data_IF_801181290464
#
_entry.id   IF_801181290464
#
_cell.length_a   1.000
_cell.length_b   1.000
_cell.length_c   1.000
_cell.angle_alpha   90.00
_cell.angle_beta   90.00
_cell.angle_gamma   90.00
#
_symmetry.space_group_name_H-M   'P 1'
#
loop_
_entity.id
_entity.type
_entity.pdbx_description
1 polymer ?
#
# COMPACT_ATOMS: atom_id res chain seq x y z
N UNK A 1 -21.63 -10.60 15.43
CA UNK A 1 -20.81 -11.46 14.46
C UNK A 1 -19.55 -10.29 14.67
N UNK A 2 -18.81 -10.59 15.19
CA UNK A 2 -17.19 -10.04 14.94
C UNK A 2 -16.30 -10.16 13.92
N UNK A 3 -15.83 -9.85 13.27
CA UNK A 3 -14.95 -10.51 12.32
C UNK A 3 -13.38 -9.91 12.25
N UNK A 4 -12.26 -10.09 12.42
CA UNK A 4 -10.85 -9.59 12.63
C UNK A 4 -10.13 -10.06 11.61
N UNK A 5 -9.78 -10.07 10.86
CA UNK A 5 -9.11 -9.82 9.68
C UNK A 5 -7.34 -9.41 10.55
N UNK A 6 -6.31 -10.34 10.15
CA UNK A 6 -5.31 -9.94 10.66
C UNK A 6 -4.14 -9.85 9.29
N UNK A 7 -4.09 -8.76 8.95
CA UNK A 7 -3.06 -8.37 7.67
C UNK A 7 -1.60 -7.91 8.02
N UNK A 8 -0.88 -8.18 7.40
CA UNK A 8 0.64 -7.26 7.60
C UNK A 8 0.43 -6.57 6.59
N UNK A 9 0.40 -5.31 6.87
CA UNK A 9 0.78 -4.29 6.18
C UNK A 9 2.40 -4.17 6.14
N UNK A 10 3.25 -3.45 4.76
CA UNK A 10 4.24 -2.97 4.28
C UNK A 10 5.37 -3.09 6.08
N UNK A 11 4.63 -2.64 7.26
CA UNK A 11 5.39 -2.61 8.45
C UNK A 11 5.04 -3.55 8.96
N UNK A 12 4.44 -4.68 8.99
CA UNK A 12 4.38 -5.74 9.27
C UNK A 12 3.37 -5.38 10.31
N UNK A 13 2.80 -4.83 10.33
CA UNK A 13 1.54 -4.68 11.65
C UNK A 13 0.41 -5.22 11.55
N UNK A 14 -0.47 -6.20 12.20
CA UNK A 14 -1.74 -6.60 12.63
C UNK A 14 -2.28 -5.31 12.91
N UNK A 15 -3.82 -5.33 11.35
CA UNK A 15 -4.68 -4.07 11.06
C UNK A 15 -6.10 -4.97 11.23
N UNK A 16 -6.78 -4.77 12.66
CA UNK A 16 -8.11 -5.39 12.57
C UNK A 16 -8.92 -5.13 11.63
N UNK A 17 -9.95 -5.47 10.86
CA UNK A 17 -10.65 -5.16 9.50
C UNK A 17 -11.84 -5.85 10.75
N UNK A 18 -12.69 -5.30 10.59
CA UNK A 18 -14.32 -5.79 10.79
C UNK A 18 -15.22 -4.40 10.14
N UNK A 19 -16.32 -5.17 10.26
CA UNK A 19 -17.45 -4.05 9.91
C UNK A 19 -18.49 -3.03 10.74
N UNK A 20 -17.84 -3.05 12.36
CA UNK A 20 -17.40 -2.54 12.91
C UNK A 20 -16.20 -2.26 14.18
N UNK A 21 -15.51 -0.77 13.73
CA UNK A 21 -14.10 -0.27 14.21
C UNK A 21 -14.17 -0.50 15.90
N UNK A 22 -15.48 0.27 16.56
CA UNK A 22 -15.81 -0.10 17.55
C UNK A 22 -15.92 -1.10 18.71
N UNK A 23 -16.79 -2.09 17.88
CA UNK A 23 -17.12 -3.49 18.01
C UNK A 23 -15.21 -4.32 18.03
N UNK A 24 -14.56 -4.18 17.30
CA UNK A 24 -13.24 -4.75 17.09
C UNK A 24 -11.99 -4.40 18.00
N UNK A 25 -12.44 -3.13 18.39
CA UNK A 25 -11.39 -2.73 19.49
C UNK A 25 -11.87 -3.31 20.93
N UNK A 26 -13.14 -2.89 21.18
CA UNK A 26 -13.85 -3.79 22.33
C UNK A 26 -13.52 -5.62 22.59
N UNK A 27 -14.01 -5.81 21.37
CA UNK A 27 -13.44 -7.35 21.09
C UNK A 27 -11.89 -7.82 21.24
N UNK A 28 -11.02 -7.03 21.05
CA UNK A 28 -9.12 -7.57 21.23
C UNK A 28 -9.12 -7.21 22.41
N UNK A 29 -9.50 -6.13 23.22
CA UNK A 29 -9.37 -5.94 24.56
C UNK A 29 -9.75 -6.91 25.79
N UNK A 30 -10.63 -7.61 25.19
CA UNK A 30 -11.43 -8.49 25.96
C UNK A 30 -11.03 -9.97 25.60
N UNK A 31 -10.38 -10.11 24.08
CA UNK A 31 -9.46 -11.00 24.33
C UNK A 31 -8.03 -11.29 25.00
N UNK A 32 -7.32 -9.75 25.18
CA UNK A 32 -6.18 -10.00 26.12
C UNK A 32 -6.23 -10.10 26.98
N UNK A 33 -7.72 -10.19 27.52
CA UNK A 33 -7.61 -10.66 29.64
C UNK A 33 -8.77 -11.53 29.62
N UNK A 34 -9.05 -12.09 29.20
CA UNK A 34 -9.48 -13.61 28.80
C UNK A 34 -9.46 -14.82 28.58
N UNK A 35 -9.64 -15.11 29.87
CA UNK A 35 -9.11 -17.24 30.13
C UNK A 35 -9.97 -17.73 28.90
N UNK A 36 -9.24 -18.32 27.92
CA UNK A 36 -9.63 -19.11 26.58
C UNK A 36 -9.91 -20.27 27.02
N UNK A 37 -11.07 -21.42 26.66
CA UNK A 37 -11.26 -22.65 26.18
C UNK A 37 -11.62 -23.08 24.75
N UNK A 38 -11.15 -23.69 24.76
CA UNK A 38 -11.15 -24.33 23.39
C UNK A 38 -12.75 -25.28 23.69
N UNK A 39 -13.67 -24.80 22.27
CA UNK A 39 -14.82 -25.93 22.98
C UNK A 39 -15.58 -26.06 21.20
N UNK A 40 -15.59 -27.26 21.23
CA UNK A 40 -16.16 -27.90 19.41
C UNK A 40 -17.42 -27.19 19.55
N UNK A 41 -17.94 -26.08 18.36
CA UNK A 41 -18.76 -25.57 18.28
C UNK A 41 -19.15 -26.02 16.30
N UNK A 42 -20.50 -26.18 16.36
CA UNK A 42 -21.01 -26.56 14.69
C UNK A 42 -21.85 -25.45 14.61
N UNK A 43 -21.48 -25.06 13.24
CA UNK A 43 -21.91 -23.94 12.65
C UNK A 43 -22.42 -24.34 11.50
N UNK A 44 -24.03 -23.84 11.05
CA UNK A 44 -24.32 -24.38 9.82
C UNK A 44 -23.50 -23.76 8.73
N UNK A 45 -23.85 -24.13 7.42
CA UNK A 45 -23.31 -23.83 6.00
C UNK A 45 -23.47 -22.71 5.71
N UNK A 46 -24.67 -22.01 5.43
CA UNK A 46 -25.39 -20.60 5.31
C UNK A 46 -24.72 -19.27 6.38
N UNK A 47 -24.65 -20.55 7.03
CA UNK A 47 -23.98 -18.61 8.15
C UNK A 47 -22.51 -18.47 7.79
N UNK A 48 -21.83 -19.62 7.58
CA UNK A 48 -20.59 -19.66 7.31
C UNK A 48 -20.21 -19.30 5.87
N UNK A 49 -20.98 -19.36 4.91
CA UNK A 49 -20.82 -18.97 3.44
C UNK A 49 -21.27 -17.13 3.59
N UNK A 50 -22.01 -16.72 4.50
CA UNK A 50 -22.44 -15.58 4.40
C UNK A 50 -21.15 -14.36 5.21
N UNK A 51 -20.69 -15.27 6.29
CA UNK A 51 -19.62 -14.68 6.88
C UNK A 51 -18.39 -14.48 6.16
N UNK A 52 -17.94 -15.53 5.09
CA UNK A 52 -17.05 -15.63 4.12
C UNK A 52 -17.54 -14.62 3.30
N UNK A 53 -18.63 -14.12 2.64
CA UNK A 53 -18.99 -13.38 1.56
C UNK A 53 -18.40 -11.71 2.36
N UNK A 54 -18.76 -11.55 3.41
CA UNK A 54 -18.64 -9.98 4.30
C UNK A 54 -16.98 -10.17 4.55
N UNK A 55 -16.63 -11.12 4.57
CA UNK A 55 -14.54 -10.72 5.12
C UNK A 55 -13.93 -10.64 3.07
N UNK A 56 -14.62 -11.40 2.11
CA UNK A 56 -13.70 -10.78 1.18
C UNK A 56 -14.44 -9.48 0.60
N UNK A 57 -15.76 -9.07 0.77
CA UNK A 57 -15.94 -7.66 0.63
C UNK A 57 -15.11 -6.30 1.29
N UNK A 58 -15.15 -6.82 2.57
CA UNK A 58 -13.70 -5.64 3.40
C UNK A 58 -12.51 -6.12 2.82
N UNK A 59 -12.32 -7.52 2.69
CA UNK A 59 -10.88 -7.11 2.23
C UNK A 59 -10.54 -6.52 0.91
N UNK A 60 -11.81 -6.30 -0.24
CA UNK A 60 -11.94 -5.96 -1.41
C UNK A 60 -11.54 -4.23 -1.68
N UNK A 61 -12.39 -4.10 -0.45
CA UNK A 61 -12.24 -2.25 -0.40
C UNK A 61 -10.88 -1.63 0.50
N UNK A 62 -10.11 -3.38 1.31
CA UNK A 62 -8.69 -2.46 2.28
C UNK A 62 -8.07 -2.58 0.96
N UNK A 63 -8.05 -3.72 0.14
CA UNK A 63 -7.18 -3.64 -1.18
C UNK A 63 -7.60 -2.73 -1.90
N UNK A 64 -8.33 -2.20 -2.26
CA UNK A 64 -8.83 -0.82 -3.19
C UNK A 64 -8.38 0.23 -2.58
N UNK A 65 -7.94 0.59 -1.26
CA UNK A 65 -8.22 1.81 -0.57
C UNK A 65 -6.07 1.79 -0.28
N UNK A 66 -5.65 0.43 -0.43
CA UNK A 66 -4.36 0.18 -0.12
C UNK A 66 -3.68 0.84 -1.77
N UNK A 67 -4.52 -0.04 -2.57
CA UNK A 67 -3.45 0.61 -4.18
C UNK A 67 -3.90 1.58 -4.43
N UNK A 68 -5.55 2.51 -4.40
CA UNK A 68 -5.25 4.11 -4.16
C UNK A 68 -4.15 4.79 -3.49
N UNK A 69 -3.43 4.58 -2.07
CA UNK A 69 -2.48 4.87 -1.35
C UNK A 69 -0.89 4.75 -1.69
N UNK A 70 -0.93 3.67 -2.89
CA UNK A 70 0.11 3.35 -3.58
C UNK A 70 0.51 3.97 -4.89
N UNK A 71 -0.61 4.02 -5.90
CA UNK A 71 -0.76 4.98 -6.66
C UNK A 71 -0.54 6.89 -6.03
N UNK A 72 -1.31 7.33 -5.29
CA UNK A 72 -1.25 8.59 -4.60
C UNK A 72 0.44 8.94 -4.90
N UNK A 73 1.26 8.05 -3.63
CA UNK A 73 2.31 8.16 -3.27
C UNK A 73 3.02 8.23 -4.85
N UNK A 74 3.19 6.90 -5.16
CA UNK A 74 3.48 6.89 -7.13
C UNK A 74 3.76 8.70 -7.76
N UNK A 75 2.36 8.65 -7.92
CA UNK A 75 1.53 10.48 -8.46
C UNK A 75 2.84 11.26 -7.76
N UNK A 76 3.19 11.55 -6.40
CA UNK A 76 3.57 12.47 -6.29
C UNK A 76 5.10 12.71 -6.24
N UNK A 77 5.64 11.56 -6.20
CA UNK A 77 6.97 11.15 -6.79
C UNK A 77 7.62 11.38 -7.58
N UNK A 78 6.31 10.94 -8.58
CA UNK A 78 6.83 11.10 -10.66
C UNK A 78 6.66 13.00 -10.29
N UNK A 79 5.70 13.65 -9.83
CA UNK A 79 5.64 15.12 -9.76
C UNK A 79 6.82 15.68 -9.22
N UNK A 80 7.46 15.54 -8.05
CA UNK A 80 8.61 15.45 -7.68
C UNK A 80 9.52 15.60 -8.41
N UNK A 81 9.75 14.38 -9.02
CA UNK A 81 11.24 14.23 -9.39
C UNK A 81 10.59 15.28 -11.36
N UNK A 82 10.06 14.91 -11.68
CA UNK A 82 9.39 15.91 -13.18
C UNK A 82 9.53 17.01 -12.78
N UNK A 83 9.31 17.46 -12.20
CA UNK A 83 9.71 19.23 -12.00
C UNK A 83 11.01 19.31 -11.62
N UNK A 84 12.07 18.63 -10.24
CA UNK A 84 13.33 18.68 -10.33
C UNK A 84 13.89 19.18 -11.86
N UNK A 85 13.34 17.47 -12.26
CA UNK A 85 13.84 17.59 -13.76
C UNK A 85 14.15 18.45 -14.75
N UNK A 86 12.75 18.83 -14.66
CA UNK A 86 12.32 20.64 -15.75
C UNK A 86 13.15 21.41 -15.15
N UNK A 87 13.22 21.66 -14.24
CA UNK A 87 14.10 23.11 -13.63
C UNK A 87 15.76 22.84 -14.19
N UNK A 88 15.78 21.67 -13.81
CA UNK A 88 17.36 21.18 -14.08
C UNK A 88 17.77 21.43 -15.76
N UNK A 89 16.78 20.89 -16.28
CA UNK A 89 16.79 20.49 -17.77
C UNK A 89 16.80 22.11 -18.61
N UNK A 90 16.18 23.44 -18.04
CA UNK A 90 15.60 24.44 -18.22
C UNK A 90 17.29 25.39 -17.62
N UNK A 91 18.07 24.97 -16.96
CA UNK A 91 19.12 25.34 -16.63
C UNK A 91 20.21 25.13 -17.25
N UNK A 92 20.16 23.96 -17.72
CA UNK A 92 21.45 23.20 -18.67
C UNK A 92 21.28 23.83 -20.37
N UNK A 93 19.60 24.14 -20.86
CA UNK A 93 19.66 24.29 -21.98
C UNK A 93 19.95 25.62 -22.08
N UNK A 94 19.48 26.34 -21.11
CA UNK A 94 20.45 27.77 -20.84
C UNK A 94 22.21 28.12 -20.70
N UNK A 95 22.83 27.04 -20.35
CA UNK A 95 24.14 27.15 -19.79
C UNK A 95 24.70 26.67 -21.65
N UNK A 96 24.03 25.72 -22.18
CA UNK A 96 24.06 25.51 -23.94
C UNK A 96 24.03 26.39 -24.42
N UNK A 97 23.20 27.06 -25.02
CA UNK A 97 23.14 28.72 -25.33
C UNK A 97 23.86 29.41 -25.39
N UNK A 98 24.04 29.59 -23.68
CA UNK A 98 24.91 31.11 -23.87
C UNK A 98 26.69 30.88 -23.44
N UNK A 99 26.86 29.41 -24.15
CA UNK A 99 28.16 28.62 -24.46
C UNK A 99 28.91 29.02 -25.12
N UNK A 100 30.02 30.12 -25.39
CA UNK A 100 30.48 30.11 -26.16
C UNK A 100 31.68 29.40 -26.97
N UNK A 101 32.72 28.44 -25.93
CA UNK A 101 33.40 27.36 -26.47
C UNK A 101 32.41 26.07 -26.89
N UNK A 102 33.19 25.62 -27.89
CA UNK A 102 32.37 24.20 -28.28
C UNK A 102 32.34 23.27 -27.21
N UNK A 103 33.63 22.72 -26.83
CA UNK A 103 33.95 22.15 -25.67
C UNK A 103 32.95 22.32 -24.56
N UNK A 104 32.56 23.29 -23.86
CA UNK A 104 31.75 23.74 -22.50
C UNK A 104 30.36 23.23 -23.47
N UNK A 105 30.23 23.86 -24.59
CA UNK A 105 28.58 23.43 -24.73
C UNK A 105 28.62 21.63 -25.16
N UNK A 106 29.10 20.94 -25.60
CA UNK A 106 29.65 19.76 -25.65
C UNK A 106 29.57 19.18 -24.14
N UNK A 107 29.59 19.24 -23.44
CA UNK A 107 30.36 18.92 -21.80
C UNK A 107 28.88 19.47 -21.31
N UNK A 108 27.98 20.04 -21.57
CA UNK A 108 26.61 20.91 -21.33
C UNK A 108 25.75 19.57 -21.95
N UNK A 109 25.91 19.29 -22.76
CA UNK A 109 24.71 18.48 -23.99
C UNK A 109 25.43 16.94 -23.10
N UNK A 110 26.26 16.63 -22.95
CA UNK A 110 26.34 15.40 -22.11
C UNK A 110 25.89 15.58 -20.64
N UNK A 111 25.81 16.42 -20.03
CA UNK A 111 25.36 16.42 -18.92
C UNK A 111 23.61 16.36 -18.77
N UNK A 112 23.33 17.08 -20.01
CA UNK A 112 21.77 17.45 -19.80
C UNK A 112 21.01 15.46 -20.49
N UNK A 113 22.31 14.61 -20.93
CA UNK A 113 22.06 13.60 -21.55
C UNK A 113 22.02 12.53 -20.32
N UNK A 114 22.75 13.12 -19.55
CA UNK A 114 22.98 11.65 -18.13
C UNK A 114 21.72 12.25 -17.54
N UNK A 115 21.32 13.52 -17.38
CA UNK A 115 20.15 14.15 -16.54
C UNK A 115 19.21 13.43 -16.96
N UNK A 116 18.70 13.53 -18.31
CA UNK A 116 17.85 12.87 -18.80
C UNK A 116 17.26 11.22 -18.74
N UNK A 117 18.83 10.51 -18.98
CA UNK A 117 18.60 8.91 -18.59
C UNK A 117 18.55 8.45 -17.14
N UNK A 118 18.69 9.61 -16.11
CA UNK A 118 18.35 9.42 -14.88
C UNK A 118 17.21 9.65 -14.11
N UNK A 119 16.61 10.13 -14.92
CA UNK A 119 15.06 10.77 -14.85
C UNK A 119 14.45 9.47 -15.61
N UNK A 120 14.54 9.06 -16.39
CA UNK A 120 13.93 8.18 -16.72
C UNK A 120 14.08 6.66 -16.14
N UNK A 121 15.31 6.31 -15.92
CA UNK A 121 15.14 5.35 -15.01
C UNK A 121 14.19 5.27 -13.60
N UNK A 122 14.38 6.95 -12.87
CA UNK A 122 13.76 6.75 -12.02
C UNK A 122 11.89 6.89 -12.10
N UNK A 123 11.58 7.05 -13.03
CA UNK A 123 10.35 6.80 -13.59
C UNK A 123 9.72 5.33 -13.90
N UNK A 124 10.66 4.96 -14.12
CA UNK A 124 10.13 3.23 -14.51
C UNK A 124 10.62 2.61 -13.36
N UNK A 125 11.44 3.30 -12.15
CA UNK A 125 11.63 2.76 -10.99
C UNK A 125 10.46 2.84 -9.78
N UNK A 126 9.71 4.03 -10.02
CA UNK A 126 8.11 4.01 -9.34
C UNK A 126 7.22 3.40 -10.33
N UNK A 127 7.23 3.49 -11.79
CA UNK A 127 6.36 2.80 -12.19
C UNK A 127 6.38 1.31 -12.07
N UNK A 128 6.93 0.87 -11.89
CA UNK A 128 7.36 -0.93 -11.84
C UNK A 128 7.41 -0.69 -10.09
N UNK A 129 7.69 -0.14 -9.41
CA UNK A 129 7.00 -0.59 -7.88
C UNK A 129 5.69 -0.12 -7.87
N UNK A 130 4.99 0.69 -8.49
CA UNK A 130 3.48 0.96 -8.16
C UNK A 130 2.52 -0.28 -9.24
N UNK A 131 3.36 -0.63 -10.42
CA UNK A 131 2.59 -1.82 -10.65
C UNK A 131 2.94 -3.29 -10.54
N UNK A 132 3.92 -3.40 -9.14
CA UNK A 132 4.13 -4.90 -8.82
C UNK A 132 3.31 -4.44 -7.12
N UNK A 133 2.65 -3.42 -6.77
CA UNK A 133 1.95 -3.70 -5.37
C UNK A 133 1.01 -4.38 -5.57
N UNK A 134 0.55 -5.58 -4.66
CA UNK A 134 -0.23 -6.44 -5.19
C UNK A 134 -0.49 -6.54 -3.28
N UNK A 135 -1.60 -6.60 -2.58
CA UNK A 135 -2.21 -7.43 -2.09
C UNK A 135 -2.88 -9.10 -1.58
N UNK A 136 -2.48 -10.23 -1.25
CA UNK A 136 -2.84 -11.30 -1.32
C UNK A 136 -3.44 -11.67 -0.07
N UNK A 137 -4.83 -12.50 -0.08
CA UNK A 137 -5.25 -12.87 0.99
C UNK A 137 -4.92 -14.47 1.16
N UNK A 138 -4.47 -15.30 2.22
CA UNK A 138 -4.89 -16.05 2.72
C UNK A 138 -5.52 -16.97 3.60
N UNK A 139 -6.40 -17.22 3.85
CA UNK A 139 -6.94 -18.26 5.25
C UNK A 139 -6.12 -18.74 5.77
N UNK A 140 -5.91 -18.40 7.38
CA UNK A 140 -5.10 -18.96 7.98
C UNK A 140 -5.86 -20.02 9.25
N UNK A 141 -7.16 -19.35 9.50
CA UNK A 141 -7.83 -19.74 10.46
C UNK A 141 -9.45 -19.42 10.69
N UNK A 142 -10.18 -19.73 10.49
CA UNK A 142 -11.30 -19.62 10.76
C UNK A 142 -11.76 -20.35 12.24
N UNK A 143 -12.92 -19.41 12.67
CA UNK A 143 -13.37 -19.62 14.15
C UNK A 143 -14.51 -18.86 14.82
N UNK A 144 -15.28 -19.59 15.71
CA UNK A 144 -16.44 -18.59 16.31
C UNK A 144 -15.76 -18.52 17.50
N UNK A 145 -16.16 -16.88 18.06
CA UNK A 145 -15.97 -16.79 19.51
C UNK A 145 -16.98 -16.33 20.27
N UNK A 146 -17.23 -17.01 21.31
CA UNK A 146 -18.49 -16.97 22.15
C UNK A 146 -18.14 -16.27 23.33
N UNK A 147 -18.69 -14.97 23.90
CA UNK A 147 -18.15 -14.36 24.83
C UNK A 147 -19.25 -14.85 26.04
N UNK A 148 -18.90 -15.41 26.94
CA UNK A 148 -20.31 -15.26 28.40
C UNK A 148 -19.49 -14.49 29.32
N UNK A 149 -20.41 -13.69 29.41
CA UNK A 149 -20.54 -13.03 31.16
C UNK A 149 -20.56 -14.07 32.01
N UNK A 150 -20.05 -14.10 33.27
CA UNK A 150 -20.06 -14.95 34.46
C UNK A 150 -20.94 -14.02 35.12
#
# INVERSE_FOLDING_TARGET
YAWSYVGLNPMFRVVPICENELLAAELMDILQDANTSTTSITVDKGTWAGLEGMHIALWQREKETYLAGIQSTANYKLESISSNYRNRKRTLEQKIRDAFDEKIRRMYQSELGTATEKYQIKVDEINDRASRADIHTSLIANGIIEIKRG
#
